data_IF_772335765341
#
_entry.id   IF_772335765341
#
_cell.length_a   1.000
_cell.length_b   1.000
_cell.length_c   1.000
_cell.angle_alpha   90.00
_cell.angle_beta   90.00
_cell.angle_gamma   90.00
#
_symmetry.space_group_name_H-M   'P 1'
#
loop_
_entity.id
_entity.type
_entity.pdbx_description
1 polymer ?
#
# COMPACT_ATOMS: atom_id res chain seq x y z
N UNK A 1 17.38 -18.45 2.69
CA UNK A 1 16.86 -17.21 2.30
C UNK A 1 15.88 -17.34 0.83
N UNK A 2 14.82 -16.92 1.34
CA UNK A 2 14.09 -16.65 0.22
C UNK A 2 14.59 -15.20 -0.29
N UNK A 3 15.66 -14.92 -1.81
CA UNK A 3 15.41 -14.07 -2.58
C UNK A 3 13.88 -13.03 -2.49
N UNK A 4 13.85 -12.44 -1.62
CA UNK A 4 11.96 -11.58 -2.13
C UNK A 4 12.73 -10.83 -3.44
N UNK A 5 11.84 -11.39 -3.86
CA UNK A 5 11.45 -10.08 -5.55
C UNK A 5 11.33 -8.62 -4.99
N UNK A 6 12.25 -7.89 -5.21
CA UNK A 6 11.70 -6.02 -4.75
C UNK A 6 11.07 -5.72 -5.82
N UNK A 7 9.93 -5.20 -5.93
CA UNK A 7 9.33 -4.44 -6.51
C UNK A 7 9.54 -2.86 -6.99
N UNK A 8 9.96 -2.43 -8.04
CA UNK A 8 10.22 -1.14 -7.95
C UNK A 8 8.83 -0.14 -8.65
N UNK A 9 8.93 0.80 -7.72
CA UNK A 9 7.67 1.66 -8.30
C UNK A 9 8.01 2.99 -8.70
N UNK A 10 8.02 3.76 -9.38
CA UNK A 10 8.68 4.98 -10.06
C UNK A 10 7.67 5.90 -10.37
N UNK A 11 7.69 7.14 -10.09
CA UNK A 11 6.64 8.12 -11.06
C UNK A 11 7.56 9.24 -10.82
N UNK A 12 6.96 10.20 -11.39
CA UNK A 12 7.45 11.42 -12.12
C UNK A 12 5.94 12.28 -11.99
N UNK A 13 5.25 13.39 -11.73
CA UNK A 13 4.37 14.41 -12.18
C UNK A 13 3.10 13.35 -12.17
N UNK A 14 2.90 12.06 -11.89
CA UNK A 14 1.89 11.06 -12.34
C UNK A 14 1.28 10.60 -10.87
N UNK A 15 0.26 10.08 -10.99
CA UNK A 15 -0.27 8.73 -10.07
C UNK A 15 -0.37 7.07 -10.55
N UNK A 16 0.12 6.53 -9.53
CA UNK A 16 0.84 4.81 -10.19
C UNK A 16 -0.17 4.16 -8.59
N UNK A 17 -0.98 3.17 -9.02
CA UNK A 17 -1.62 2.44 -8.71
C UNK A 17 -1.58 1.26 -8.22
N UNK A 18 -0.88 0.36 -7.28
CA UNK A 18 -1.00 -1.60 -7.39
C UNK A 18 -2.17 -1.85 -6.23
N UNK A 19 -3.13 -2.62 -6.60
CA UNK A 19 -4.61 -2.65 -6.07
C UNK A 19 -4.27 -4.11 -5.95
N UNK A 20 -5.37 -5.04 -4.98
CA UNK A 20 -5.46 -6.08 -4.90
C UNK A 20 -4.62 -7.20 -5.24
N UNK A 21 -4.79 -8.06 -6.02
CA UNK A 21 -3.95 -9.17 -5.98
C UNK A 21 -2.76 -9.21 -7.09
N UNK A 22 -2.13 -7.83 -6.96
CA UNK A 22 -1.23 -7.75 -8.57
C UNK A 22 0.54 -8.16 -7.59
N UNK A 23 0.93 -8.57 -6.67
CA UNK A 23 2.01 -9.41 -6.67
C UNK A 23 2.17 -10.19 -5.53
N UNK A 24 3.57 -10.43 -5.03
CA UNK A 24 3.48 -11.99 -4.12
C UNK A 24 5.01 -10.96 -3.35
N UNK A 25 5.57 -10.14 -4.04
CA UNK A 25 6.65 -9.61 -3.02
C UNK A 25 6.06 -8.58 -1.88
N UNK A 26 7.20 -8.61 -1.11
CA UNK A 26 7.10 -8.49 0.42
C UNK A 26 8.11 -7.29 0.57
N UNK A 27 9.04 -6.72 -0.30
CA UNK A 27 9.70 -5.46 -0.68
C UNK A 27 9.51 -4.74 -1.91
N UNK A 28 9.86 -3.54 -1.62
CA UNK A 28 8.98 -2.55 -2.76
C UNK A 28 10.11 -1.41 -2.16
N UNK A 29 10.36 -0.80 -3.48
CA UNK A 29 11.08 0.61 -4.03
C UNK A 29 10.53 1.18 -4.26
N UNK A 30 10.33 2.35 -3.78
CA UNK A 30 9.43 3.77 -4.15
C UNK A 30 10.25 4.85 -4.44
N UNK A 31 10.38 5.56 -5.87
CA UNK A 31 10.57 6.58 -5.86
C UNK A 31 9.78 7.65 -6.46
N UNK A 32 9.42 8.44 -5.91
CA UNK A 32 8.19 9.23 -6.26
C UNK A 32 8.72 11.14 -6.19
N UNK A 33 8.64 11.64 -7.58
CA UNK A 33 8.61 13.01 -7.06
C UNK A 33 7.35 13.60 -7.91
N UNK A 34 6.50 14.86 -7.29
CA UNK A 34 5.37 15.35 -7.45
C UNK A 34 4.70 14.83 -7.83
N UNK A 35 4.22 13.35 -7.14
CA UNK A 35 3.22 12.62 -7.70
C UNK A 35 2.73 11.67 -6.48
N UNK A 36 1.87 10.90 -6.94
CA UNK A 36 1.25 9.82 -5.61
C UNK A 36 1.54 8.59 -6.17
N UNK A 37 1.21 7.47 -5.27
CA UNK A 37 1.83 6.64 -5.17
C UNK A 37 0.52 5.61 -4.26
N UNK A 38 -0.39 4.60 -4.55
CA UNK A 38 -0.67 3.79 -3.90
C UNK A 38 -0.47 2.48 -3.82
N UNK A 39 -0.37 1.29 -2.74
CA UNK A 39 0.57 0.12 -2.51
C UNK A 39 -1.20 -0.24 -1.86
N UNK A 40 -1.89 -1.32 -2.23
CA UNK A 40 -2.56 -2.06 -1.58
C UNK A 40 -1.68 -3.63 -0.96
N UNK A 41 -1.36 -3.73 0.16
CA UNK A 41 -0.79 -4.41 0.54
C UNK A 41 -1.83 -5.33 1.61
N UNK A 42 -3.04 -5.27 1.36
CA UNK A 42 -4.17 -6.45 2.37
C UNK A 42 -4.50 -7.61 0.98
N UNK A 43 -3.77 -7.80 0.23
CA UNK A 43 -3.46 -9.14 -0.69
C UNK A 43 -3.09 -10.04 0.38
N UNK A 44 -3.60 -11.51 0.43
CA UNK A 44 -2.89 -12.41 0.59
C UNK A 44 -1.86 -12.96 -0.01
N UNK A 45 -1.67 -12.62 -1.19
CA UNK A 45 -0.64 -12.98 -1.98
C UNK A 45 0.83 -12.61 -1.18
N UNK A 46 0.64 -11.33 -0.99
CA UNK A 46 2.06 -11.10 -0.27
C UNK A 46 2.11 -11.89 0.76
N UNK A 47 2.85 -13.06 0.81
CA UNK A 47 2.76 -14.73 1.76
C UNK A 47 3.64 -14.25 2.98
N UNK A 48 4.16 -15.34 3.91
CA UNK A 48 4.64 -14.65 5.01
C UNK A 48 4.27 -14.07 5.98
N UNK A 49 4.94 -14.07 7.40
CA UNK A 49 4.93 -13.52 8.59
C UNK A 49 6.64 -12.25 8.84
N UNK A 50 7.28 -12.57 8.04
CA UNK A 50 8.12 -11.55 7.67
C UNK A 50 7.56 -10.33 7.31
N UNK A 51 8.48 -9.03 8.31
CA UNK A 51 7.99 -7.77 7.72
C UNK A 51 7.63 -7.60 6.73
N UNK A 52 6.97 -6.48 5.63
CA UNK A 52 6.98 -5.75 5.05
C UNK A 52 7.76 -4.45 4.59
N UNK A 53 8.70 -4.56 3.39
CA UNK A 53 9.79 -3.25 3.33
C UNK A 53 9.11 -2.24 2.30
N UNK A 54 8.94 -1.36 2.65
CA UNK A 54 8.87 0.11 1.63
C UNK A 54 10.03 0.78 2.02
N UNK A 55 11.15 0.68 0.99
CA UNK A 55 12.06 1.65 1.25
C UNK A 55 11.44 2.69 -0.14
N UNK A 56 11.53 4.10 0.36
CA UNK A 56 10.84 5.31 -0.17
C UNK A 56 12.54 6.22 -0.48
N UNK A 57 12.29 6.95 -1.87
CA UNK A 57 12.96 8.23 -2.09
C UNK A 57 11.49 9.21 -2.43
N UNK A 58 11.28 9.96 -1.82
CA UNK A 58 10.12 10.87 -2.23
C UNK A 58 10.42 12.12 -2.06
N UNK A 59 9.76 13.38 -3.14
CA UNK A 59 9.74 14.52 -3.42
C UNK A 59 8.91 15.00 -3.39
N UNK A 60 8.41 16.20 -2.76
CA UNK A 60 6.69 16.29 -2.78
C UNK A 60 6.09 15.91 -2.92
N UNK A 61 5.81 14.38 -2.70
CA UNK A 61 5.03 13.20 -3.26
C UNK A 61 4.14 12.87 -2.12
N UNK A 62 3.23 12.11 -2.09
CA UNK A 62 2.35 10.83 -1.58
C UNK A 62 2.47 9.37 -1.78
N UNK A 63 2.34 8.94 -0.55
CA UNK A 63 2.33 7.13 -0.82
C UNK A 63 1.25 6.95 0.49
N UNK A 64 0.21 6.38 -0.09
CA UNK A 64 -1.17 5.81 0.29
C UNK A 64 -0.90 4.76 0.72
N UNK A 65 -0.90 3.85 1.49
CA UNK A 65 -0.56 2.82 1.92
C UNK A 65 -1.90 2.12 2.22
N UNK A 66 -2.28 0.50 1.59
CA UNK A 66 -3.87 0.04 2.06
C UNK A 66 -2.98 -0.69 2.77
N UNK A 67 -3.88 -1.01 3.84
CA UNK A 67 -3.35 -1.84 4.73
C UNK A 67 -4.03 -3.24 5.86
N UNK A 68 -3.83 -3.91 6.61
CA UNK A 68 -4.90 -4.82 6.64
C UNK A 68 -5.32 -4.31 8.29
N UNK A 69 -5.97 -4.09 9.00
CA UNK A 69 -6.32 -3.46 10.12
C UNK A 69 -5.41 -3.28 11.15
N UNK A 70 -4.75 -4.65 11.34
CA UNK A 70 -4.24 -5.09 12.59
C UNK A 70 -2.65 -4.75 12.12
N UNK A 71 -2.24 -4.08 11.08
CA UNK A 71 -0.55 -3.88 10.57
C UNK A 71 0.21 -3.22 11.47
N UNK A 72 1.05 -3.50 11.54
CA UNK A 72 1.82 -2.58 12.87
C UNK A 72 2.39 -1.25 11.48
N UNK A 73 2.64 -0.45 11.57
CA UNK A 73 4.20 0.93 11.02
C UNK A 73 4.55 0.66 11.39
N UNK A 74 5.94 0.82 11.07
CA UNK A 74 7.17 1.01 11.77
C UNK A 74 7.52 2.31 10.70
N UNK A 75 8.03 3.35 11.55
CA UNK A 75 8.83 4.63 10.49
C UNK A 75 9.67 5.16 11.22
N UNK A 76 10.25 4.34 12.41
CA UNK A 76 11.77 4.68 12.70
C UNK A 76 12.83 4.82 12.25
N UNK A 77 12.99 4.11 11.05
CA UNK A 77 13.86 4.28 9.97
C UNK A 77 13.35 5.47 8.97
N UNK A 78 13.02 6.31 8.74
CA UNK A 78 12.20 6.70 8.00
C UNK A 78 13.23 8.56 7.89
N UNK A 79 14.20 8.80 7.16
CA UNK A 79 14.55 10.16 7.26
C UNK A 79 13.44 11.11 6.65
N UNK A 80 13.33 12.09 7.61
CA UNK A 80 12.25 13.07 6.72
C UNK A 80 13.19 14.42 6.58
N UNK A 81 12.94 15.14 5.48
CA UNK A 81 13.59 16.45 5.64
C UNK A 81 12.48 17.15 5.03
N UNK A 82 12.24 18.47 5.45
CA UNK A 82 11.49 19.70 5.53
C UNK A 82 10.37 18.91 6.59
N UNK A 83 8.92 19.69 5.74
CA UNK A 83 7.57 19.60 6.50
C UNK A 83 6.90 17.88 5.43
N UNK A 84 6.81 17.13 7.04
CA UNK A 84 6.30 16.01 6.63
C UNK A 84 5.64 14.64 7.72
N UNK A 85 5.33 14.06 7.52
CA UNK A 85 4.90 13.12 7.96
C UNK A 85 4.05 11.59 7.58
N UNK A 86 4.10 10.86 8.45
CA UNK A 86 2.85 9.01 8.53
C UNK A 86 1.61 10.24 8.94
N UNK A 87 0.42 9.48 8.27
CA UNK A 87 -1.27 9.95 8.76
C UNK A 87 -1.74 8.61 8.56
N UNK A 88 -1.83 8.14 10.19
CA UNK A 88 -2.93 7.12 10.39
C UNK A 88 -3.41 6.99 11.25
N UNK A 89 -4.62 7.86 11.03
CA UNK A 89 -5.72 8.68 12.16
C UNK A 89 -6.51 7.12 12.90
N UNK A 90 -6.88 6.36 11.83
CA UNK A 90 -7.49 5.11 12.34
C UNK A 90 -6.43 4.09 12.95
N UNK A 91 -5.34 4.18 13.06
CA UNK A 91 -4.39 3.63 14.22
C UNK A 91 -5.26 2.82 15.12
N UNK A 92 -5.48 1.33 15.30
CA UNK A 92 -5.91 0.66 16.70
C UNK A 92 -4.81 0.82 17.49
N UNK A 93 -5.07 0.94 19.06
CA UNK A 93 -4.45 1.20 20.56
C UNK A 93 -3.80 -0.13 20.42
N UNK A 94 -3.79 -1.28 19.95
CA UNK A 94 -2.94 -2.49 20.47
C UNK A 94 -3.01 -3.34 18.79
N UNK A 95 -2.19 -2.26 17.51
CA UNK A 95 -1.73 -3.26 16.47
C UNK A 95 -0.67 -4.48 17.17
N UNK A 96 -1.20 -5.52 16.06
CA UNK A 96 -0.35 -6.50 16.17
C UNK A 96 -0.46 -7.27 15.50
N UNK A 97 -0.53 -7.19 14.50
CA UNK A 97 -0.06 -7.93 12.98
C UNK A 97 0.83 -7.82 12.46
N UNK A 98 1.10 -7.95 11.35
CA UNK A 98 2.46 -8.31 10.14
C UNK A 98 2.96 -6.56 10.23
N UNK A 99 4.03 -6.75 10.47
CA UNK A 99 4.80 -5.02 10.83
C UNK A 99 5.03 -4.55 8.98
N UNK A 100 5.27 -3.27 8.54
CA UNK A 100 5.09 -3.05 7.65
C UNK A 100 6.25 -1.61 7.91
N UNK A 101 7.85 -2.25 7.36
CA UNK A 101 8.71 -1.11 7.73
C UNK A 101 8.87 0.00 6.83
N UNK A 102 8.81 1.14 7.13
CA UNK A 102 8.94 2.08 6.46
C UNK A 102 10.47 2.78 6.28
N UNK A 103 10.86 3.10 5.12
CA UNK A 103 12.83 3.24 5.18
C UNK A 103 13.06 3.94 4.32
N UNK A 104 14.11 4.79 4.35
CA UNK A 104 14.49 5.74 3.46
C UNK A 104 14.75 6.98 3.45
N UNK A 105 14.07 7.82 2.51
CA UNK A 105 14.48 9.70 2.47
C UNK A 105 13.03 9.84 1.81
N UNK A 106 12.79 10.62 2.89
CA UNK A 106 11.37 11.54 2.38
C UNK A 106 11.42 13.64 2.58
N UNK A 107 11.73 13.89 1.05
CA UNK A 107 11.17 15.55 1.53
C UNK A 107 9.72 15.68 1.13
N UNK A 108 9.56 16.84 1.82
CA UNK A 108 8.18 17.69 1.76
C UNK A 108 6.85 16.68 1.08
N UNK A 109 6.99 15.30 1.95
CA UNK A 109 5.96 14.90 1.29
C UNK A 109 5.22 13.67 2.61
N UNK A 110 4.09 12.49 2.37
CA UNK A 110 3.18 12.63 2.64
C UNK A 110 2.95 10.73 2.69
N UNK A 111 3.05 10.33 4.06
CA UNK A 111 2.43 8.97 4.28
C UNK A 111 1.23 8.88 4.45
N UNK A 112 0.30 7.86 3.86
CA UNK A 112 -1.22 7.82 4.43
C UNK A 112 -1.70 6.52 4.66
N UNK A 113 -2.16 6.05 5.65
CA UNK A 113 -1.88 4.98 6.27
C UNK A 113 -3.61 4.33 6.42
N UNK A 114 -4.39 3.54 4.98
CA UNK A 114 -5.99 3.72 5.10
C UNK A 114 -6.06 1.95 5.25
N UNK A 115 -6.70 1.87 6.61
CA UNK A 115 -7.11 0.44 7.12
C UNK A 115 -8.82 0.81 6.66
N UNK A 116 -9.12 -0.66 7.45
CA UNK A 116 -10.79 -1.00 7.31
C UNK A 116 -11.93 -0.28 6.27
N UNK A 117 -12.71 0.67 6.75
CA UNK A 117 -13.74 1.13 5.80
C UNK A 117 -12.93 2.40 4.73
N UNK A 118 -11.56 2.94 5.54
CA UNK A 118 -10.93 3.57 4.60
C UNK A 118 -10.15 3.16 3.64
N UNK A 119 -9.67 1.92 3.50
CA UNK A 119 -9.34 1.03 2.78
C UNK A 119 -10.29 0.77 1.65
N UNK A 120 -11.04 -0.01 1.70
CA UNK A 120 -12.07 -0.06 1.15
C UNK A 120 -12.79 1.02 -0.14
N UNK A 121 -13.25 2.16 0.86
CA UNK A 121 -13.20 3.75 0.03
C UNK A 121 -12.55 3.37 -0.86
N UNK A 122 -10.95 3.76 -0.42
CA UNK A 122 -9.87 4.12 -1.37
C UNK A 122 -10.20 3.03 -2.86
N UNK A 123 -10.08 2.01 -2.63
CA UNK A 123 -9.81 1.06 -3.67
C UNK A 123 -11.23 1.24 -4.34
N UNK A 124 -12.76 1.40 -4.22
CA UNK A 124 -13.77 1.43 -4.50
C UNK A 124 -13.82 2.94 -5.66
N UNK A 125 -12.97 3.81 -5.06
CA UNK A 125 -13.25 5.03 -5.60
C UNK A 125 -11.95 5.13 -6.64
N UNK A 126 -11.60 4.01 -7.25
CA UNK A 126 -10.29 3.81 -8.20
C UNK A 126 -11.54 3.26 -10.03
N UNK A 127 -10.44 3.87 -10.92
CA UNK A 127 -10.76 2.99 -12.02
C UNK A 127 -10.25 1.94 -12.13
N UNK A 128 -9.61 1.33 -11.38
CA UNK A 128 -9.11 -0.02 -11.16
C UNK A 128 -9.89 -1.30 -10.80
N UNK A 129 -11.15 -0.41 -9.65
CA UNK A 129 -12.59 -0.94 -9.01
C UNK A 129 -13.62 -1.64 -10.20
N UNK A 130 -13.54 -0.04 -10.91
CA UNK A 130 -14.53 -0.62 -12.17
C UNK A 130 -14.29 -1.44 -13.09
N UNK A 131 -12.86 -1.53 -13.31
CA UNK A 131 -12.32 -2.68 -14.38
C UNK A 131 -12.48 -3.86 -13.70
N UNK A 132 -11.63 -4.15 -12.76
CA UNK A 132 -11.92 -5.53 -11.50
C UNK A 132 -13.56 -5.73 -11.76
N UNK A 133 -14.96 -4.77 -11.32
CA UNK A 133 -15.78 -5.42 -11.03
C UNK A 133 -17.45 -5.25 -12.16
N UNK A 134 -16.25 -5.04 -13.52
CA UNK A 134 -17.17 -5.80 -14.66
C UNK A 134 -16.21 -6.80 -15.13
N UNK A 135 -15.41 -7.29 -14.81
CA UNK A 135 -14.85 -8.11 -15.02
C UNK A 135 -15.73 -9.59 -14.13
N UNK A 136 -15.91 -8.97 -12.87
CA UNK A 136 -16.33 -10.32 -11.88
C UNK A 136 -17.91 -10.04 -12.39
N UNK A 137 -18.62 -9.14 -13.00
CA UNK A 137 -20.11 -9.65 -12.96
C UNK A 137 -19.64 -10.14 -14.83
N UNK A 138 -19.27 -10.33 -14.61
CA UNK A 138 -18.75 -11.04 -16.95
C UNK A 138 -18.67 -12.59 -15.76
N UNK A 139 -17.93 -12.85 -15.02
CA UNK A 139 -17.19 -14.15 -14.19
C UNK A 139 -18.19 -14.49 -13.45
N UNK A 140 -19.73 -13.86 -12.83
CA UNK A 140 -20.23 -14.17 -11.55
C UNK A 140 -19.83 -13.96 -10.24
N UNK A 141 -18.44 -13.10 -10.60
CA UNK A 141 -17.64 -13.62 -8.95
C UNK A 141 -18.05 -12.14 -8.36
N UNK A 142 -17.34 -12.16 -7.02
CA UNK A 142 -17.44 -10.77 -6.57
C UNK A 142 -16.04 -9.79 -6.78
N UNK A 143 -16.20 -8.61 -6.88
CA UNK A 143 -14.97 -7.79 -7.11
C UNK A 143 -13.44 -8.43 -6.02
N UNK A 144 -12.30 -8.18 -6.20
CA UNK A 144 -11.34 -9.04 -5.57
C UNK A 144 -11.21 -7.55 -4.87
N UNK A 145 -11.33 -6.60 -5.70
CA UNK A 145 -10.45 -4.97 -5.10
C UNK A 145 -11.32 -4.44 -3.55
N UNK A 146 -12.58 -5.15 -3.51
CA UNK A 146 -13.59 -4.69 -2.47
C UNK A 146 -12.60 -5.22 -1.05
N UNK A 147 -12.27 -6.37 -1.00
CA UNK A 147 -11.57 -7.21 -0.10
C UNK A 147 -10.70 -8.42 -0.73
N UNK A 148 -9.61 -8.10 -1.05
CA UNK A 148 -8.54 -8.74 -1.26
C UNK A 148 -8.64 -9.74 -0.40
N UNK A 149 -8.50 -9.87 0.74
CA UNK A 149 -8.59 -11.09 1.55
C UNK A 149 -9.31 -12.23 1.87
N UNK A 150 -10.51 -11.81 1.48
CA UNK A 150 -11.64 -12.53 1.19
C UNK A 150 -12.32 -12.82 0.07
N UNK A 151 -11.82 -12.23 -1.07
CA UNK A 151 -12.09 -12.47 -2.43
C UNK A 151 -12.42 -13.57 -2.58
N UNK A 152 -12.93 -14.34 -3.18
CA UNK A 152 -13.40 -15.52 -4.24
C UNK A 152 -12.84 -15.53 -5.32
N UNK A 153 -11.52 -16.81 -5.18
CA UNK A 153 -10.60 -17.55 -6.03
C UNK A 153 -11.05 -18.76 -7.00
#
# INVERSE_FOLDING_TARGET
MHTTDTVKIHTDHATEKHLGDWTHASCFEVKARYGSVVIDLRSPWIEGEQEIVVEVHLDHAMVKLLVPEDAVIDSSELNWTGRGKVKDMARPQHAAGRVIRLTGSSVKSEFRIHRGGIAVLSALFSREFFEDAKQAHKQGRTPTLLDPANAPR
#
